data_IF_920472576513
#
_entry.id   IF_920472576513
#
_cell.length_a   1.000
_cell.length_b   1.000
_cell.length_c   1.000
_cell.angle_alpha   90.00
_cell.angle_beta   90.00
_cell.angle_gamma   90.00
#
_symmetry.space_group_name_H-M   'P 1'
#
loop_
_entity.id
_entity.type
_entity.pdbx_description
1 polymer ?
#
# COMPACT_ATOMS: atom_id res chain seq x y z
N UNK A 1 16.63 7.33 -4.13
CA UNK A 1 15.81 5.73 -4.23
C UNK A 1 14.99 5.47 -5.03
N UNK A 2 14.44 5.07 -5.65
CA UNK A 2 12.79 5.03 -6.63
C UNK A 2 12.58 3.89 -5.86
N UNK A 3 11.02 3.99 -5.28
CA UNK A 3 10.55 3.02 -4.73
C UNK A 3 9.42 2.08 -5.29
N UNK A 4 9.16 1.62 -6.26
CA UNK A 4 9.04 1.91 -7.69
C UNK A 4 7.51 0.18 -6.81
N UNK A 5 7.25 0.13 -6.01
CA UNK A 5 6.63 -0.65 -5.09
C UNK A 5 6.12 0.24 -3.84
N UNK A 6 4.83 0.17 -3.28
CA UNK A 6 3.77 0.60 -2.27
C UNK A 6 2.93 -0.78 -1.79
N UNK A 7 3.79 -1.30 -0.66
CA UNK A 7 3.01 -2.31 0.10
C UNK A 7 2.02 -1.21 1.13
N UNK A 8 0.86 -1.30 0.61
CA UNK A 8 -0.75 -1.25 2.03
C UNK A 8 -0.96 -2.24 2.66
N UNK A 9 -0.63 -2.63 4.08
CA UNK A 9 -1.25 -2.99 4.79
C UNK A 9 -2.42 -2.74 5.57
N UNK A 10 -3.14 -3.61 5.48
CA UNK A 10 -4.53 -3.37 6.41
C UNK A 10 -4.60 -4.37 7.87
N UNK A 11 -4.84 -3.72 8.68
CA UNK A 11 -5.05 -4.62 10.03
C UNK A 11 -6.38 -4.83 10.52
N UNK A 12 -7.14 -5.51 10.86
CA UNK A 12 -8.35 -6.20 10.66
C UNK A 12 -8.82 -5.91 12.55
N UNK A 13 -9.80 -5.02 13.36
CA UNK A 13 -10.47 -5.27 14.46
C UNK A 13 -9.94 -6.37 15.43
N UNK A 14 -10.12 -7.51 14.75
CA UNK A 14 -9.54 -8.72 15.29
C UNK A 14 -8.48 -9.33 15.55
N UNK A 15 -7.26 -8.01 14.86
CA UNK A 15 -5.70 -8.96 14.85
C UNK A 15 -5.63 -9.91 13.50
N UNK A 16 -6.84 -10.69 13.38
CA UNK A 16 -6.53 -11.59 12.32
C UNK A 16 -6.43 -11.59 10.94
N UNK A 17 -5.86 -11.17 10.21
CA UNK A 17 -5.45 -11.23 8.58
C UNK A 17 -5.12 -9.61 8.24
N UNK A 18 -3.83 -10.02 7.76
CA UNK A 18 -3.53 -8.96 6.68
C UNK A 18 -3.67 -8.89 5.23
N UNK A 19 -4.88 -8.22 5.00
CA UNK A 19 -4.66 -7.60 3.63
C UNK A 19 -3.90 -6.24 2.98
N UNK A 20 -2.98 -6.86 2.05
CA UNK A 20 -2.13 -6.14 1.58
C UNK A 20 -2.26 -6.15 0.22
N UNK A 21 -2.21 -4.83 -0.19
CA UNK A 21 -2.27 -4.62 -1.65
C UNK A 21 -0.91 -4.15 -1.98
N UNK A 22 -0.72 -4.50 -3.11
CA UNK A 22 0.71 -3.72 -3.61
C UNK A 22 0.91 -3.41 -4.77
N UNK A 23 1.25 -1.45 -4.85
CA UNK A 23 0.75 -0.54 -5.91
C UNK A 23 2.43 -0.52 -6.47
N UNK A 24 2.35 -1.01 -8.14
CA UNK A 24 3.09 -1.29 -8.68
C UNK A 24 3.08 0.55 -9.69
N UNK A 25 3.87 1.14 -9.90
CA UNK A 25 3.92 2.64 -10.27
C UNK A 25 4.56 2.13 -11.42
N UNK A 26 4.15 1.93 -12.86
CA UNK A 26 4.97 1.62 -14.31
C UNK A 26 4.06 2.70 -15.48
N UNK A 27 5.15 3.45 -15.89
CA UNK A 27 4.59 4.00 -17.09
C UNK A 27 5.65 5.73 -16.87
N UNK A 28 4.74 6.33 -18.24
CA UNK A 28 5.10 7.70 -18.67
C UNK A 28 3.97 8.83 -17.69
N UNK A 29 3.32 8.38 -16.84
CA UNK A 29 1.99 8.93 -16.20
C UNK A 29 2.69 9.65 -14.42
N UNK A 30 3.07 10.96 -14.76
CA UNK A 30 3.27 11.38 -12.97
C UNK A 30 2.32 11.24 -12.83
N UNK A 31 2.19 10.24 -11.52
CA UNK A 31 1.00 9.63 -10.82
C UNK A 31 1.68 10.22 -9.01
N UNK A 32 0.97 11.39 -8.28
CA UNK A 32 1.14 11.70 -7.18
C UNK A 32 1.55 11.06 -6.31
N UNK A 33 2.30 10.06 -6.08
CA UNK A 33 2.27 9.31 -5.26
C UNK A 33 1.51 9.51 -3.77
N UNK A 34 1.52 10.30 -3.31
CA UNK A 34 0.98 10.72 -1.51
C UNK A 34 -0.28 10.57 -2.02
N UNK A 35 -0.82 11.43 -3.45
CA UNK A 35 -2.45 11.44 -3.33
C UNK A 35 -3.28 9.84 -3.48
N UNK A 36 -2.55 9.01 -4.19
CA UNK A 36 -2.18 7.79 -4.22
C UNK A 36 -2.62 6.66 -3.31
N UNK A 37 -1.45 6.56 -2.36
CA UNK A 37 -1.33 6.21 -1.11
C UNK A 37 -2.84 6.25 -0.05
N UNK A 38 -3.01 7.85 -0.22
CA UNK A 38 -4.19 8.28 0.44
C UNK A 38 -5.19 7.81 -0.14
N UNK A 39 -5.61 8.18 -1.66
CA UNK A 39 -7.01 6.94 -2.43
C UNK A 39 -7.25 5.61 -1.52
N UNK A 40 -5.96 5.12 -1.51
CA UNK A 40 -6.05 2.98 -1.32
C UNK A 40 -6.21 3.26 0.17
N UNK A 41 -5.38 3.96 0.87
CA UNK A 41 -5.58 3.95 2.67
C UNK A 41 -7.09 3.97 3.09
N UNK A 42 -7.95 5.59 2.53
CA UNK A 42 -9.07 5.79 2.84
C UNK A 42 -10.20 4.48 2.18
N UNK A 43 -9.82 4.24 1.19
CA UNK A 43 -10.95 3.12 0.55
C UNK A 43 -10.89 1.90 0.91
N UNK A 44 -9.75 1.40 1.50
CA UNK A 44 -9.17 0.40 2.64
C UNK A 44 -9.94 0.71 4.28
N UNK A 45 -9.71 1.59 4.92
CA UNK A 45 -10.31 1.95 5.88
C UNK A 45 -12.21 1.90 5.46
N UNK A 46 -12.27 2.25 4.71
CA UNK A 46 -13.92 2.10 4.43
C UNK A 46 -14.64 0.72 4.52
N UNK A 47 -13.64 -0.35 4.37
CA UNK A 47 -14.47 -1.82 4.47
C UNK A 47 -14.64 -2.47 5.72
N UNK A 48 -15.90 -2.75 5.98
CA UNK A 48 -15.92 -3.36 7.61
C UNK A 48 -15.13 -4.22 7.99
N UNK A 49 -14.59 -3.87 9.16
CA UNK A 49 -13.67 -4.90 10.12
C UNK A 49 -12.40 -4.58 9.67
N UNK A 50 -11.64 -3.22 9.12
CA UNK A 50 -10.30 -3.45 9.03
C UNK A 50 -10.18 -1.63 9.64
N UNK A 51 -9.38 -1.91 10.80
CA UNK A 51 -9.39 -0.32 11.96
C UNK A 51 -7.84 0.57 11.29
N UNK A 52 -7.21 -0.09 11.08
CA UNK A 52 -5.57 0.27 10.78
C UNK A 52 -5.22 -0.09 9.05
N UNK A 53 -4.96 1.00 8.34
CA UNK A 53 -4.34 0.78 7.02
C UNK A 53 -2.78 1.64 7.27
N UNK A 54 -1.96 0.73 6.55
CA UNK A 54 -0.70 1.21 6.40
C UNK A 54 0.37 1.07 5.34
N UNK A 55 0.94 2.53 4.82
CA UNK A 55 1.78 2.19 3.42
C UNK A 55 3.28 2.08 3.69
N UNK A 56 3.58 0.75 3.28
CA UNK A 56 5.38 0.56 3.40
C UNK A 56 5.90 1.06 1.91
N UNK A 57 6.84 1.76 1.93
CA UNK A 57 7.64 2.10 0.31
C UNK A 57 8.53 1.13 0.43
N UNK A 58 8.94 0.08 -0.67
CA UNK A 58 9.83 -0.98 -1.04
C UNK A 58 10.39 -0.66 -2.12
N UNK A 59 11.82 -0.85 -1.98
CA UNK A 59 12.67 -0.24 -3.46
C UNK A 59 12.81 -2.14 -3.44
N UNK A 60 13.33 -1.77 -4.93
CA UNK A 60 13.25 -3.00 -5.92
C UNK A 60 15.07 -3.74 -5.13
N UNK A 61 15.61 -3.03 -4.44
CA UNK A 61 16.77 -3.30 -4.11
C UNK A 61 16.91 -5.12 -3.27
N UNK A 62 15.95 -5.42 -3.03
CA UNK A 62 15.93 -6.91 -2.25
C UNK A 62 14.80 -8.03 -2.01
N UNK A 63 14.60 -8.09 -3.97
CA UNK A 63 13.83 -9.55 -3.97
C UNK A 63 15.04 -10.42 -4.83
N UNK A 64 16.19 -10.31 -4.15
CA UNK A 64 17.30 -11.31 -4.32
C UNK A 64 16.70 -12.82 -4.04
N UNK A 65 16.56 -13.32 -4.85
CA UNK A 65 16.84 -15.31 -5.42
C UNK A 65 16.14 -15.96 -3.44
#
# INVERSE_FOLDING_TARGET
>A
MDYPNIAITATSANGENDASVTLTIGGTLTVDEAALIDVVTNYLLGLPGLTTARAVKRSIAEQDV
#
